data_IF_650181752593
#
_entry.id   IF_650181752593
#
_cell.length_a   1.000
_cell.length_b   1.000
_cell.length_c   1.000
_cell.angle_alpha   90.00
_cell.angle_beta   90.00
_cell.angle_gamma   90.00
#
_symmetry.space_group_name_H-M   'P 1'
#
loop_
_entity.id
_entity.type
_entity.pdbx_description
1 polymer ?
#
# COMPACT_ATOMS: atom_id res chain seq x y z
N UNK A 1 -9.23 -1.64 1.89
CA UNK A 1 -9.15 -0.09 1.94
C UNK A 1 -7.72 0.08 0.61
N UNK A 2 -6.99 -1.03 0.18
CA UNK A 2 -5.93 -0.70 -0.57
C UNK A 2 -6.73 -0.18 -2.28
N UNK A 3 -5.99 0.49 -2.83
CA UNK A 3 -6.73 1.74 -3.69
C UNK A 3 -6.96 0.61 -5.27
N UNK A 4 -6.03 -0.16 -5.17
CA UNK A 4 -6.56 -1.47 -6.07
C UNK A 4 -7.55 -2.37 -6.16
N UNK A 5 -8.04 -2.62 -4.94
CA UNK A 5 -9.30 -3.08 -4.62
C UNK A 5 -10.52 -2.92 -4.93
N UNK A 6 -10.84 -3.54 -5.81
CA UNK A 6 -12.21 -3.56 -6.80
C UNK A 6 -12.20 -3.34 -8.11
N UNK A 7 -10.52 -2.96 -8.60
CA UNK A 7 -10.82 -2.61 -9.76
C UNK A 7 -10.79 -4.07 -11.35
N UNK A 8 -10.82 -4.61 -10.11
CA UNK A 8 -11.06 -6.32 -11.03
C UNK A 8 -11.58 -7.18 -9.83
N UNK A 9 -13.11 -7.36 -10.63
CA UNK A 9 -13.85 -8.66 -10.06
C UNK A 9 -13.29 -10.08 -10.00
N UNK A 10 -12.86 -10.35 -10.73
CA UNK A 10 -11.91 -11.62 -10.62
C UNK A 10 -10.51 -11.58 -9.90
N UNK A 11 -10.34 -10.65 -9.17
CA UNK A 11 -8.75 -10.66 -8.64
C UNK A 11 -8.57 -11.87 -7.95
N UNK A 12 -7.62 -12.78 -7.66
CA UNK A 12 -7.82 -13.64 -6.69
C UNK A 12 -6.24 -12.71 -5.58
N UNK A 13 -6.61 -13.28 -4.33
CA UNK A 13 -5.71 -12.82 -3.11
C UNK A 13 -5.63 -14.24 -2.09
N UNK A 14 -4.54 -14.18 -1.74
CA UNK A 14 -4.00 -15.53 -0.94
C UNK A 14 -3.56 -14.61 0.29
N UNK A 15 -3.72 -14.80 1.36
CA UNK A 15 -3.21 -15.07 2.97
C UNK A 15 -2.49 -16.25 3.15
N UNK A 16 -1.21 -15.58 3.81
CA UNK A 16 -0.44 -16.50 4.40
C UNK A 16 0.45 -16.17 5.38
N UNK A 17 1.19 -16.90 6.17
CA UNK A 17 2.40 -16.23 6.65
C UNK A 17 1.49 -16.24 8.45
N UNK A 18 2.24 -14.86 9.17
CA UNK A 18 1.54 -15.24 10.23
C UNK A 18 -0.40 -14.55 10.21
N UNK A 19 -0.74 -14.75 10.90
CA UNK A 19 -2.36 -14.38 11.42
C UNK A 19 -2.44 -12.95 11.34
N UNK A 20 -1.62 -12.48 12.26
CA UNK A 20 -1.44 -10.95 12.20
C UNK A 20 -0.16 -10.14 12.57
N UNK A 21 -0.05 -8.76 12.41
CA UNK A 21 1.36 -8.60 12.65
C UNK A 21 2.20 -8.87 11.91
N UNK A 22 3.52 -8.65 12.19
CA UNK A 22 4.86 -8.67 11.48
C UNK A 22 5.06 -10.57 11.15
N UNK A 23 5.51 -10.82 9.50
CA UNK A 23 5.23 -12.02 8.88
C UNK A 23 4.06 -12.46 7.99
N UNK A 24 2.75 -11.31 8.69
CA UNK A 24 1.83 -11.88 7.89
C UNK A 24 1.96 -10.95 6.27
N UNK A 25 1.44 -11.83 5.35
CA UNK A 25 1.44 -11.93 4.01
C UNK A 25 0.02 -11.49 3.16
N UNK A 26 0.01 -11.00 2.22
CA UNK A 26 -1.21 -10.72 1.45
C UNK A 26 -0.65 -10.33 -0.32
N UNK A 27 -0.87 -11.64 -0.77
CA UNK A 27 -0.19 -11.50 -2.18
C UNK A 27 -2.06 -11.49 -3.43
N UNK A 28 -1.58 -10.66 -4.91
CA UNK A 28 -2.97 -10.59 -4.96
C UNK A 28 -2.19 -10.86 -7.09
N UNK A 29 -3.28 -11.31 -7.32
CA UNK A 29 -3.03 -11.65 -9.22
C UNK A 29 -4.27 -11.49 -9.79
N UNK A 30 -4.21 -10.26 -10.52
CA UNK A 30 -5.68 -9.51 -11.30
C UNK A 30 -5.37 -8.86 -12.52
N UNK A 31 -5.62 -8.51 -13.56
CA UNK A 31 -5.74 -8.30 -14.76
C UNK A 31 -4.27 -7.18 -15.22
N UNK A 32 -4.29 -6.60 -16.21
CA UNK A 32 -3.28 -5.81 -16.33
C UNK A 32 -3.57 -4.38 -15.27
N UNK A 33 -4.57 -4.41 -15.32
CA UNK A 33 -4.69 -2.81 -14.62
C UNK A 33 -4.13 -2.68 -13.32
N UNK A 34 -4.44 -3.98 -12.58
CA UNK A 34 -4.47 -4.53 -11.02
C UNK A 34 -2.85 -4.59 -10.70
N UNK A 35 -2.34 -6.18 -11.84
CA UNK A 35 -1.08 -6.21 -12.17
C UNK A 35 -1.16 -7.71 -10.82
N UNK A 36 0.07 -8.03 -10.47
CA UNK A 36 0.59 -8.89 -9.79
C UNK A 36 1.49 -8.77 -8.39
N UNK A 37 1.22 -8.73 -7.82
CA UNK A 37 2.10 -8.53 -6.56
C UNK A 37 2.06 -9.11 -4.89
N UNK A 38 2.83 -8.37 -4.07
CA UNK A 38 2.82 -9.30 -3.02
C UNK A 38 3.01 -7.76 -1.98
N UNK A 39 2.68 -8.15 -0.40
CA UNK A 39 2.75 -7.54 0.64
C UNK A 39 3.58 -8.32 2.00
N UNK A 40 3.99 -7.95 2.51
CA UNK A 40 4.70 -9.00 3.95
C UNK A 40 4.62 -7.88 4.88
N UNK A 41 3.92 -7.82 6.48
CA UNK A 41 3.85 -6.51 7.51
C UNK A 41 5.48 -7.36 7.93
N UNK A 42 6.60 -6.64 7.71
CA UNK A 42 7.92 -6.66 8.16
C UNK A 42 8.28 -5.88 10.08
N UNK A 43 7.36 -5.09 10.46
CA UNK A 43 7.29 -4.61 11.07
C UNK A 43 6.05 -3.89 12.09
N UNK A 44 6.09 -4.15 13.31
CA UNK A 44 5.03 -3.47 13.54
C UNK A 44 5.35 -2.74 15.31
N UNK A 45 4.79 -1.47 15.40
CA UNK A 45 4.63 -0.93 17.04
C UNK A 45 3.48 -0.63 16.88
N UNK A 46 2.10 -1.24 17.67
CA UNK A 46 1.11 -1.08 17.81
C UNK A 46 0.98 0.13 19.11
N UNK A 47 0.18 1.51 19.04
CA UNK A 47 -0.86 1.67 17.49
C UNK A 47 -0.11 2.99 16.71
N UNK A 48 1.11 3.14 16.92
CA UNK A 48 2.12 4.17 16.15
C UNK A 48 2.60 3.73 15.14
N UNK A 49 2.48 2.34 14.64
CA UNK A 49 3.50 2.50 13.58
C UNK A 49 3.46 1.02 12.84
N UNK A 50 3.43 0.56 11.12
CA UNK A 50 3.20 -0.91 10.44
C UNK A 50 4.34 -0.22 9.31
N UNK A 51 5.70 -1.12 9.37
CA UNK A 51 5.88 -1.68 7.97
C UNK A 51 5.75 -2.48 7.40
N UNK A 52 6.15 -2.40 6.02
CA UNK A 52 5.33 -3.53 4.81
C UNK A 52 7.00 -3.62 3.34
N UNK A 53 6.66 -4.55 3.85
CA UNK A 53 7.91 -4.92 2.01
C UNK A 53 6.35 -5.12 1.27
N UNK A 54 6.94 -4.06 0.27
CA UNK A 54 5.96 -3.96 -0.89
C UNK A 54 6.87 -4.52 -2.03
N UNK A 55 6.15 -5.75 -2.82
CA UNK A 55 6.75 -6.44 -4.27
C UNK A 55 5.70 -6.15 -5.29
N UNK A 56 5.88 -5.44 -6.72
CA UNK A 56 5.56 -5.40 -7.44
C UNK A 56 5.74 -6.62 -8.78
N UNK A 57 5.48 -6.98 -8.85
CA UNK A 57 5.87 -8.60 -10.13
C UNK A 57 5.30 -8.12 -11.30
N UNK A 58 4.36 -7.69 -11.63
CA UNK A 58 3.62 -7.82 -12.83
C UNK A 58 2.60 -6.53 -13.26
N UNK A 59 2.43 -5.21 -14.01
CA UNK A 59 3.32 -5.84 -15.51
C UNK A 59 4.68 -5.13 -15.09
N UNK A 60 5.07 -4.29 -14.09
CA UNK A 60 5.84 -3.79 -14.09
C UNK A 60 7.06 -4.40 -12.44
N UNK A 61 8.09 -4.59 -12.65
CA UNK A 61 8.87 -5.44 -11.22
C UNK A 61 9.12 -4.29 -10.75
N UNK A 62 8.72 -4.08 -9.48
CA UNK A 62 9.35 -3.05 -8.29
C UNK A 62 9.69 -3.67 -7.02
N UNK A 63 10.04 -2.85 -6.37
CA UNK A 63 10.40 -3.16 -4.49
C UNK A 63 10.67 -2.06 -3.99
N UNK A 64 9.55 -2.25 -2.90
CA UNK A 64 9.24 -0.58 -1.84
C UNK A 64 8.92 -1.02 -0.43
N UNK A 65 10.19 -0.50 0.31
CA UNK A 65 9.61 -0.28 1.73
C UNK A 65 8.01 0.53 1.73
N UNK A 66 7.09 0.34 2.47
CA UNK A 66 6.24 0.95 2.83
C UNK A 66 5.61 1.25 3.94
N UNK A 67 5.35 2.25 4.62
CA UNK A 67 5.19 2.66 5.83
C UNK A 67 3.96 3.34 6.28
N UNK A 68 3.00 3.03 7.44
CA UNK A 68 2.16 3.48 8.01
C UNK A 68 2.25 4.50 9.24
N UNK A 69 2.03 5.46 9.47
CA UNK A 69 2.93 6.14 10.73
C UNK A 69 1.65 6.97 11.35
N UNK A 70 1.16 6.40 12.94
CA UNK A 70 0.15 7.27 13.27
C UNK A 70 0.11 8.00 14.66
N UNK A 71 -0.11 9.16 14.49
CA UNK A 71 0.26 9.78 15.61
C UNK A 71 -1.26 10.44 15.99
N UNK A 72 -0.97 10.69 17.40
CA UNK A 72 -2.29 11.53 17.78
C UNK A 72 -2.35 13.10 17.42
N UNK A 73 -3.73 13.18 17.15
CA UNK A 73 -3.84 14.50 16.91
C UNK A 73 -5.30 14.90 17.29
N UNK A 74 -5.12 15.87 18.06
CA UNK A 74 -6.65 16.81 18.92
C UNK A 74 -7.19 15.15 19.77
N UNK A 75 -8.53 14.83 18.81
CA UNK A 75 -9.56 14.19 19.61
C UNK A 75 -9.59 12.54 18.61
N UNK A 76 -8.26 12.94 17.86
CA UNK A 76 -8.20 11.63 16.46
C UNK A 76 -6.43 11.24 15.80
N UNK A 77 -6.40 10.90 15.36
CA UNK A 77 -5.31 10.22 14.78
C UNK A 77 -4.85 11.13 13.33
N UNK A 78 -3.29 11.05 12.92
CA UNK A 78 -3.18 11.98 11.86
C UNK A 78 -2.15 10.38 11.18
N UNK A 79 -2.68 9.85 10.11
CA UNK A 79 -2.09 8.86 9.51
C UNK A 79 -1.41 9.55 8.02
N UNK A 80 -0.08 8.77 8.35
CA UNK A 80 0.63 9.33 7.57
C UNK A 80 1.28 8.09 6.71
N UNK A 81 1.22 7.99 5.26
CA UNK A 81 1.10 6.75 4.28
C UNK A 81 2.64 7.08 3.07
N UNK A 82 3.63 6.46 3.76
CA UNK A 82 5.57 6.69 3.16
C UNK A 82 5.42 5.42 2.23
N UNK A 83 5.57 5.40 0.99
CA UNK A 83 6.83 4.81 0.17
C UNK A 83 7.81 5.04 -0.31
N UNK A 84 8.61 4.04 0.13
CA UNK A 84 10.33 4.30 -0.40
C UNK A 84 10.73 3.24 -1.61
N UNK A 85 11.07 3.37 -3.07
CA UNK A 85 11.40 2.50 -3.91
C UNK A 85 12.52 2.90 -4.08
N UNK A 86 13.36 1.32 -4.43
CA UNK A 86 14.78 2.21 -5.70
C UNK A 86 14.25 2.51 -6.58
N UNK A 87 15.07 3.91 -6.90
CA UNK A 87 14.98 4.34 -8.64
C UNK A 87 15.40 3.46 -9.51
N UNK A 88 15.35 2.40 -10.13
CA UNK A 88 15.69 1.84 -11.16
C UNK A 88 15.76 2.66 -12.40
N UNK A 89 16.94 2.49 -13.05
CA UNK A 89 16.60 3.27 -14.37
C UNK A 89 15.60 3.57 -15.23
N UNK A 90 14.89 2.43 -15.38
CA UNK A 90 13.34 2.73 -15.93
C UNK A 90 12.34 3.72 -14.79
N UNK A 91 12.41 3.75 -13.95
CA UNK A 91 11.55 4.55 -13.07
C UNK A 91 12.29 5.79 -13.14
N UNK A 92 13.94 6.10 -13.12
CA UNK A 92 13.98 7.42 -13.45
C UNK A 92 13.71 7.89 -14.85
N UNK A 93 14.12 7.26 -15.97
CA UNK A 93 13.19 7.36 -17.32
C UNK A 93 11.74 7.98 -17.38
N UNK A 94 10.83 7.05 -16.47
CA UNK A 94 9.39 7.71 -16.57
C UNK A 94 9.15 8.90 -15.69
N UNK A 95 9.60 9.34 -14.88
CA UNK A 95 9.99 10.55 -14.12
C UNK A 95 10.93 11.83 -15.15
N UNK A 96 11.09 11.82 -15.90
CA UNK A 96 11.63 12.54 -16.68
C UNK A 96 10.41 13.16 -17.72
N UNK A 97 9.40 12.46 -17.75
CA UNK A 97 8.81 12.51 -18.20
C UNK A 97 7.05 12.91 -17.91
N UNK A 98 7.06 12.30 -16.46
CA UNK A 98 5.71 12.21 -15.79
C UNK A 98 6.20 12.50 -14.01
N UNK A 99 5.90 13.42 -13.48
CA UNK A 99 6.41 13.31 -11.57
C UNK A 99 5.58 12.06 -11.29
N UNK A 100 6.25 11.34 -9.96
CA UNK A 100 6.24 10.30 -9.44
C UNK A 100 4.49 10.69 -9.02
N UNK A 101 4.52 11.84 -8.38
CA UNK A 101 3.12 12.49 -7.13
C UNK A 101 1.79 12.27 -8.34
N UNK A 102 2.03 12.66 -9.68
CA UNK A 102 0.72 12.76 -10.57
C UNK A 102 0.49 10.93 -11.48
N UNK A 103 1.53 10.28 -11.27
CA UNK A 103 1.69 9.19 -11.43
C UNK A 103 0.71 8.22 -10.11
N UNK A 104 1.55 7.99 -8.69
CA UNK A 104 1.11 7.40 -8.06
C UNK A 104 0.06 8.12 -6.51
N UNK A 105 0.38 9.69 -6.50
CA UNK A 105 -0.65 10.69 -6.06
C UNK A 105 -2.06 10.00 -5.60
N UNK A 106 -2.88 10.13 -6.64
CA UNK A 106 -4.46 9.62 -7.12
C UNK A 106 -4.51 8.52 -6.40
N UNK A 107 -4.20 7.52 -6.16
CA UNK A 107 -4.02 6.28 -5.69
C UNK A 107 -3.54 6.03 -3.83
N UNK A 108 -2.89 6.88 -3.52
CA UNK A 108 -2.52 7.11 -2.33
C UNK A 108 -3.64 7.79 -1.72
N UNK A 109 -4.37 8.87 -2.05
CA UNK A 109 -5.38 9.61 -1.99
C UNK A 109 -6.66 9.15 -1.72
N UNK A 110 -6.96 8.11 -2.59
CA UNK A 110 -7.64 7.34 -2.79
C UNK A 110 -8.38 6.47 -1.36
N UNK A 111 -6.88 5.73 -1.65
CA UNK A 111 -6.37 4.48 0.16
C UNK A 111 -6.66 5.17 1.04
N UNK A 112 -5.99 6.28 1.43
CA UNK A 112 -6.83 7.37 2.76
C UNK A 112 -7.60 7.79 2.87
N UNK A 113 -8.56 7.77 1.97
CA UNK A 113 -9.52 8.35 1.71
C UNK A 113 -10.85 6.83 2.60
N UNK A 114 -10.41 6.11 1.84
CA UNK A 114 -11.11 4.51 1.95
C UNK A 114 -10.93 4.13 3.40
N UNK A 115 -9.41 4.13 4.03
CA UNK A 115 -9.03 3.97 5.19
C UNK A 115 -9.89 4.75 6.50
N UNK A 116 -9.90 6.16 5.98
CA UNK A 116 -10.46 7.06 6.71
C UNK A 116 -11.69 6.34 7.27
N UNK A 117 -12.92 6.34 6.16
CA UNK A 117 -14.32 5.59 5.96
C UNK A 117 -14.09 4.86 6.99
N UNK A 118 -13.40 3.48 6.70
CA UNK A 118 -13.23 1.99 7.41
C UNK A 118 -13.06 1.77 9.05
N UNK A 119 -12.31 2.62 9.21
CA UNK A 119 -11.74 3.26 10.71
C UNK A 119 -12.51 3.91 11.57
N UNK A 120 -13.40 4.94 10.84
CA UNK A 120 -14.25 5.37 11.17
C UNK A 120 -15.84 5.38 11.19
N UNK A 121 -16.32 4.53 10.62
CA UNK A 121 -17.02 3.54 10.72
C UNK A 121 -17.23 2.62 11.63
N UNK A 122 -16.30 1.58 12.23
CA UNK A 122 -15.58 1.14 13.31
C UNK A 122 -15.69 1.33 14.87
N UNK A 123 -15.67 2.93 14.52
CA UNK A 123 -15.58 3.44 15.77
C UNK A 123 -17.51 3.77 16.52
N UNK A 124 -18.44 3.37 15.45
CA UNK A 124 -19.53 4.08 15.93
C UNK A 124 -20.39 2.72 16.31
#
# INVERSE_FOLDING_TARGET
WSPWEGMDPQMQRTYSGAEAGQGSKYAWSGNRKVGQGSMEITDTAEPSHVDIDLVFEKPFKAHNTTAFSIDREGSGSRVTWSMIGENTVATKLMGLFKSMDKMVGPDFEKGLARLKTTAERSAA
#
